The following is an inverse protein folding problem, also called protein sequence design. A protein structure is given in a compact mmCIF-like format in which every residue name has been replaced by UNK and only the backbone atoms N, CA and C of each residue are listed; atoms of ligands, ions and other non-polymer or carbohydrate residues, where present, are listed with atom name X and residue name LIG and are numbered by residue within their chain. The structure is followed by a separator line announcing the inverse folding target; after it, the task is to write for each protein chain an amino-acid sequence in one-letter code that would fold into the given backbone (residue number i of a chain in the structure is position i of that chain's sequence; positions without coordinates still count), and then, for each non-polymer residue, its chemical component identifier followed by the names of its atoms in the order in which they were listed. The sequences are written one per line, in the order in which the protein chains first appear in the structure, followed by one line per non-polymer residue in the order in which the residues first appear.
data_IF_276342556701
#
_entry.id   IF_276342556701
#
_cell.length_a   1.000
_cell.length_b   1.000
_cell.length_c   1.000
_cell.angle_alpha   90.00
_cell.angle_beta   90.00
_cell.angle_gamma   90.00
#
_symmetry.space_group_name_H-M   'P 1'
#
loop_
_entity.id
_entity.type
_entity.pdbx_description
1 polymer ?
#
# COMPACT_ATOMS: atom_id res chain seq x y z
N UNK A 1 -7.50 -7.78 -4.70
CA UNK A 1 -6.62 -6.60 -5.22
C UNK A 1 -7.08 -5.22 -4.45
N UNK A 2 -6.36 -4.05 -4.10
CA UNK A 2 -6.39 -3.06 -2.72
C UNK A 2 -6.47 -1.88 -4.08
N UNK A 3 -6.72 -2.29 -5.36
CA UNK A 3 -6.71 -1.16 -6.03
C UNK A 3 -8.34 -0.93 -6.01
N UNK A 4 -9.35 -1.43 -6.35
CA UNK A 4 -11.00 -1.25 -6.12
C UNK A 4 -11.06 -0.18 -4.80
N UNK A 5 -10.32 -0.43 -4.09
CA UNK A 5 -10.45 0.61 -2.98
C UNK A 5 -9.83 1.35 -2.63
N UNK A 6 -8.65 1.68 -3.02
CA UNK A 6 -7.86 2.82 -3.51
C UNK A 6 -8.65 4.07 -4.24
N UNK A 7 -9.19 2.93 -5.28
CA UNK A 7 -9.79 4.04 -6.33
C UNK A 7 -10.93 4.35 -5.61
N UNK A 8 -11.86 4.12 -5.11
CA UNK A 8 -13.33 4.35 -4.40
C UNK A 8 -13.03 5.51 -3.28
N UNK A 9 -12.02 5.32 -2.23
CA UNK A 9 -11.28 6.07 -1.46
C UNK A 9 -10.88 7.28 -1.72
N UNK A 10 -9.98 7.39 -2.96
CA UNK A 10 -9.44 8.50 -3.75
C UNK A 10 -10.50 9.29 -4.34
N UNK A 11 -11.21 8.60 -5.33
CA UNK A 11 -12.55 9.66 -5.59
C UNK A 11 -13.90 10.32 -4.27
N UNK A 12 -14.50 9.81 -3.33
CA UNK A 12 -14.59 9.88 -2.58
C UNK A 12 -13.92 11.07 -1.48
N UNK A 13 -12.84 10.80 -1.67
CA UNK A 13 -11.99 12.17 -1.05
C UNK A 13 -11.88 13.10 -1.74
N UNK A 14 -12.05 13.32 -3.36
CA UNK A 14 -11.81 14.11 -4.45
C UNK A 14 -10.62 14.42 -4.97
N UNK A 15 -9.53 13.09 -4.16
CA UNK A 15 -8.52 13.05 -4.92
C UNK A 15 -8.33 12.46 -6.19
N UNK A 16 -7.27 12.80 -7.12
CA UNK A 16 -7.14 12.17 -8.34
C UNK A 16 -6.80 10.30 -8.00
N UNK A 17 -6.94 9.26 -8.07
CA UNK A 17 -6.81 8.06 -7.80
C UNK A 17 -5.40 7.44 -7.83
N UNK A 18 -4.52 8.13 -9.43
CA UNK A 18 -3.33 8.09 -9.65
C UNK A 18 -2.40 8.32 -8.69
N UNK A 19 -2.45 9.33 -7.31
CA UNK A 19 -1.55 9.95 -6.43
C UNK A 19 -1.65 8.35 -5.22
N UNK A 20 -2.96 8.42 -4.57
CA UNK A 20 -2.70 7.00 -3.84
C UNK A 20 -2.15 6.35 -4.59
N UNK A 21 -2.55 6.28 -5.70
CA UNK A 21 -2.18 4.54 -6.55
C UNK A 21 -0.64 4.55 -6.72
N UNK A 22 0.22 5.55 -6.95
CA UNK A 22 1.31 5.43 -6.95
C UNK A 22 1.90 5.11 -5.80
N UNK A 23 1.50 6.09 -4.94
CA UNK A 23 2.25 6.06 -3.89
C UNK A 23 2.12 4.52 -3.14
N UNK A 24 0.81 3.73 -3.06
CA UNK A 24 1.04 2.23 -2.44
C UNK A 24 2.05 1.32 -3.66
N UNK A 25 2.45 1.61 -4.75
CA UNK A 25 3.03 0.45 -5.55
C UNK A 25 4.63 0.79 -4.73
N UNK A 26 5.27 2.58 -4.67
CA UNK A 26 6.44 3.15 -4.25
C UNK A 26 6.33 2.21 -2.76
N UNK A 27 5.81 2.37 -2.09
CA UNK A 27 5.08 2.14 -0.25
C UNK A 27 5.39 0.52 -0.45
N UNK A 28 4.51 -0.06 -1.36
CA UNK A 28 4.88 -1.47 -0.80
C UNK A 28 6.15 -2.49 -1.54
N UNK A 29 6.93 -1.38 -2.59
CA UNK A 29 8.29 -1.92 -2.66
C UNK A 29 9.63 -1.46 -1.24
N UNK A 30 9.40 0.39 -0.71
CA UNK A 30 10.34 -0.26 0.58
C UNK A 30 9.81 -0.69 1.64
N UNK A 31 8.37 -1.18 1.37
CA UNK A 31 8.58 -2.38 2.40
C UNK A 31 9.35 -3.39 2.63
N UNK A 32 10.01 -4.18 1.56
CA UNK A 32 10.97 -5.14 1.50
C UNK A 32 12.10 -4.72 1.95
N UNK A 33 12.27 -3.98 2.11
CA UNK A 33 13.85 -3.05 2.52
C UNK A 33 13.97 -2.84 4.26
N UNK A 34 12.74 -2.11 4.32
CA UNK A 34 11.99 -2.30 6.20
C UNK A 34 11.77 -3.56 6.90
N UNK A 35 11.73 -4.64 6.02
CA UNK A 35 11.42 -6.03 6.80
C UNK A 35 12.59 -6.72 7.25
N UNK A 36 12.62 -7.88 8.31
CA UNK A 36 13.33 -8.36 9.05
C UNK A 36 13.24 -9.99 7.90
N UNK A 37 12.13 -10.17 7.75
CA UNK A 37 12.50 -11.12 6.62
C UNK A 37 12.67 -11.58 5.39
N UNK A 38 12.52 -10.34 4.99
CA UNK A 38 12.81 -10.48 3.63
C UNK A 38 14.49 -11.02 3.36
N UNK A 39 14.31 -11.97 2.51
CA UNK A 39 15.70 -12.23 2.11
C UNK A 39 16.24 -11.55 1.39
N UNK A 40 15.94 -10.43 0.78
CA UNK A 40 17.26 -9.54 0.08
C UNK A 40 17.97 -8.31 1.44
N UNK A 41 17.20 -8.53 2.90
CA UNK A 41 17.68 -7.34 3.48
C UNK A 41 18.71 -8.85 4.11
N UNK A 42 18.12 -10.20 4.52
CA UNK A 42 19.21 -11.16 4.88
C UNK A 42 20.33 -11.22 4.27
N UNK A 43 20.42 -11.26 3.18
CA UNK A 43 21.60 -11.84 2.27
C UNK A 43 22.54 -10.43 2.08
N UNK A 44 22.24 -9.05 2.21
CA UNK A 44 22.66 -7.85 2.61
C UNK A 44 23.22 -7.92 3.35
N UNK A 45 22.90 -8.43 4.88
CA UNK A 45 23.47 -8.42 6.40
C UNK A 45 24.14 -9.44 6.14
N UNK A 46 24.09 -10.33 5.72
CA UNK A 46 25.38 -11.82 5.36
C UNK A 46 26.61 -10.83 4.69
N UNK A 47 26.68 -9.80 3.99
CA UNK A 47 27.43 -9.26 3.22
C UNK A 47 28.15 -8.40 4.17
N UNK A 48 27.74 -7.84 4.84
CA UNK A 48 28.04 -6.83 5.95
C UNK A 48 28.17 -7.50 7.37
N UNK A 49 27.90 -8.34 7.75
CA UNK A 49 28.19 -9.18 8.86
C UNK A 49 30.01 -9.28 9.07
N UNK A 50 30.98 -9.53 8.13
CA UNK A 50 32.36 -9.29 8.16
C UNK A 50 32.85 -7.68 8.70
N UNK A 51 31.61 -6.93 8.53
CA UNK A 51 32.26 -5.78 8.67
C UNK A 51 31.75 -5.00 10.62
N UNK A 52 31.19 -6.14 10.93
CA UNK A 52 30.39 -5.96 12.33
C UNK A 52 29.39 -5.42 12.44
N UNK A 53 28.66 -5.35 11.38
CA UNK A 53 27.31 -4.67 10.94
C UNK A 53 26.45 -6.08 11.18
N UNK A 54 24.96 -5.32 12.46
CA UNK A 54 23.77 -6.45 12.62
C UNK A 54 23.04 -6.27 11.90
N UNK A 55 21.58 -7.05 11.74
CA UNK A 55 20.64 -7.01 11.17
C UNK A 55 19.68 -5.77 11.95
N UNK A 56 19.60 -5.88 12.90
CA UNK A 56 19.39 -4.77 13.89
C UNK A 56 19.66 -3.38 13.32
N UNK A 57 21.35 -3.31 13.04
CA UNK A 57 21.77 -2.01 12.62
C UNK A 57 21.48 -1.36 11.37
N UNK A 58 21.12 -2.28 10.28
CA UNK A 58 20.13 -2.11 8.74
C UNK A 58 19.03 -1.86 9.58
N UNK A 59 18.45 -2.51 10.34
CA UNK A 59 17.13 -2.10 10.50
C UNK A 59 16.25 -1.13 10.78
N UNK A 60 17.48 -0.90 11.85
CA UNK A 60 17.21 0.93 12.80
C UNK A 60 17.79 1.56 11.81
N UNK A 61 18.09 1.63 10.39
CA UNK A 61 18.56 2.82 9.62
C UNK A 61 17.52 2.87 8.65
N UNK A 62 16.95 1.53 8.20
CA UNK A 62 16.05 1.50 6.86
C UNK A 62 14.95 1.50 7.63
N UNK A 63 14.30 1.21 8.56
CA UNK A 63 13.00 1.98 8.70
C UNK A 63 12.40 3.16 9.24
N UNK A 64 13.33 4.30 9.73
CA UNK A 64 13.33 5.38 10.29
C UNK A 64 13.26 6.24 8.79
N UNK A 65 14.64 5.60 7.62
CA UNK A 65 15.00 6.28 6.64
C UNK A 65 13.91 6.22 5.34
N UNK A 66 13.09 4.83 5.38
CA UNK A 66 11.74 5.08 4.83
C UNK A 66 10.66 5.38 5.16
N UNK A 67 10.29 5.35 6.75
CA UNK A 67 8.94 6.02 6.88
C UNK A 67 9.16 7.27 6.70
N UNK A 68 10.29 8.22 6.75
CA UNK A 68 10.25 9.79 6.73
C UNK A 68 10.11 9.74 4.97
N UNK A 69 11.29 9.05 4.23
CA UNK A 69 11.20 9.11 3.14
C UNK A 69 9.31 8.74 2.01
N UNK A 70 8.79 8.33 3.06
CA UNK A 70 7.37 7.78 2.16
C UNK A 70 6.58 9.13 3.09
N UNK A 71 7.00 9.50 4.16
CA UNK A 71 5.71 10.54 4.81
C UNK A 71 6.43 11.75 3.84
N UNK A 72 7.50 12.13 3.75
CA UNK A 72 7.36 13.24 2.75
C UNK A 72 7.39 13.17 1.29
N UNK A 73 7.43 12.22 0.72
CA UNK A 73 6.97 11.86 -0.52
C UNK A 73 5.62 11.90 -0.88
N UNK A 74 4.80 11.34 0.31
CA UNK A 74 3.30 11.87 0.50
C UNK A 74 2.66 12.87 0.30
N UNK A 75 3.62 13.98 1.08
CA UNK A 75 2.89 15.62 1.29
C UNK A 75 3.23 16.04 -0.52
N UNK A 76 4.69 16.00 -0.76
CA UNK A 76 4.38 16.13 -2.23
C UNK A 76 3.95 15.59 -3.66
N UNK A 77 3.36 14.80 -3.00
CA UNK A 77 2.71 13.78 -4.26
C UNK A 77 1.07 14.32 -4.06
N UNK A 78 0.45 14.96 -2.72
CA UNK A 78 -0.59 15.13 -2.42
C UNK A 78 -0.54 16.60 -3.32
N UNK A 79 -0.04 17.25 -3.47
CA UNK A 79 0.00 18.65 -4.09
C UNK A 79 0.36 18.49 -5.63
N UNK A 80 0.65 17.50 -6.32
CA UNK A 80 1.08 17.30 -8.03
C UNK A 80 -0.23 17.21 -8.67
N UNK A 81 0.02 17.52 -9.88
CA UNK A 81 -1.49 17.88 -10.73
C UNK A 81 -2.95 18.58 -10.38
N UNK A 82 -3.64 18.59 -11.45
CA UNK A 82 -5.17 19.41 -11.22
C UNK A 82 -5.68 18.71 -10.04
N UNK A 83 -6.45 19.67 -9.35
CA UNK A 83 -7.41 18.53 -8.72
C UNK A 83 -8.59 17.77 -9.75
N UNK A 84 -9.22 16.61 -9.31
CA UNK A 84 -10.06 15.72 -9.71
C UNK A 84 -10.98 16.28 -10.45
N UNK A 85 -11.78 17.28 -9.76
CA UNK A 85 -12.66 18.60 -9.84
C UNK A 85 -12.66 19.29 -11.21
N UNK A 86 -11.19 19.55 -11.59
CA UNK A 86 -11.01 20.38 -13.01
C UNK A 86 -10.41 19.88 -13.57
N UNK A 87 -10.46 18.18 -13.72
CA UNK A 87 -9.97 17.65 -14.78
C UNK A 87 -10.99 17.54 -16.02
N UNK A 88 -10.82 17.66 -16.79
CA UNK A 88 -11.89 18.18 -18.34
C UNK A 88 -12.46 16.44 -18.52
N UNK A 89 -11.05 15.68 -18.63
CA UNK A 89 -11.58 13.58 -18.75
C UNK A 89 -13.12 13.65 -17.72
N UNK A 90 -12.31 14.11 -16.29
CA UNK A 90 -13.05 13.64 -15.15
C UNK A 90 -14.98 14.12 -15.51
N UNK A 91 -14.52 15.74 -15.74
CA UNK A 91 -15.82 16.31 -16.35
C UNK A 91 -16.74 15.45 -17.41
N UNK A 92 -16.00 15.40 -18.58
CA UNK A 92 -16.59 14.40 -19.91
C UNK A 92 -16.93 12.79 -19.46
N UNK A 93 -16.30 12.15 -18.18
CA UNK A 93 -16.50 11.07 -17.58
C UNK A 93 -18.01 11.27 -16.96
N UNK A 94 -18.46 12.70 -15.92
CA UNK A 94 -19.20 12.75 -14.67
C UNK A 94 -20.75 12.80 -15.96
N UNK A 95 -20.68 13.59 -17.25
CA UNK A 95 -21.70 13.45 -17.90
C UNK A 95 -22.35 12.12 -18.51
N UNK A 96 -21.50 11.44 -18.57
CA UNK A 96 -21.34 9.88 -18.77
C UNK A 96 -22.87 9.35 -18.00
N UNK A 97 -23.92 8.99 -18.57
CA UNK A 97 -24.73 8.09 -17.68
C UNK A 97 -24.45 6.97 -17.17
N UNK A 98 -23.43 5.70 -17.60
CA UNK A 98 -23.13 4.70 -16.99
C UNK A 98 -21.72 4.91 -16.43
N UNK A 99 -21.31 5.97 -16.41
CA UNK A 99 -20.52 6.13 -15.10
C UNK A 99 -21.04 6.92 -14.08
N UNK A 100 -21.85 7.81 -14.35
CA UNK A 100 -22.74 8.24 -13.00
C UNK A 100 -23.36 7.05 -12.74
N UNK A 101 -23.47 5.68 -12.90
CA UNK A 101 -24.56 4.92 -12.52
C UNK A 101 -23.81 3.80 -11.78
N UNK A 102 -22.37 3.82 -12.13
CA UNK A 102 -21.30 3.21 -11.28
C UNK A 102 -20.67 3.87 -10.46
N UNK A 103 -21.04 5.10 -9.83
CA UNK A 103 -20.44 6.05 -9.15
C UNK A 103 -21.80 6.20 -7.95
N UNK A 104 -22.77 6.27 -8.35
CA UNK A 104 -24.00 6.09 -7.81
C UNK A 104 -24.41 4.89 -6.77
N UNK A 105 -24.13 3.45 -7.50
CA UNK A 105 -23.76 1.98 -7.19
C UNK A 105 -22.84 2.60 -6.02
N UNK A 106 -23.22 2.81 -5.17
CA UNK A 106 -22.18 2.39 -3.81
C UNK A 106 -21.66 1.37 -4.13
N UNK A 107 -20.28 1.82 -3.71
CA UNK A 107 -19.59 0.51 -3.22
C UNK A 107 -19.97 0.03 -2.28
N UNK A 108 -20.83 -0.99 -2.28
CA UNK A 108 -21.40 -1.76 -1.29
C UNK A 108 -20.57 -2.44 -1.05
N UNK A 109 -19.51 -1.89 -0.22
CA UNK A 109 -18.53 -2.98 0.81
C UNK A 109 -19.22 -4.20 0.89
N UNK A 110 -19.03 -5.28 -0.01
CA UNK A 110 -19.91 -6.74 0.38
C UNK A 110 -19.30 -6.30 2.00
N UNK A 111 -19.84 -6.52 3.19
CA UNK A 111 -19.00 -6.46 4.45
C UNK A 111 -18.59 -7.93 4.21
N UNK A 112 -17.63 -8.27 4.27
CA UNK A 112 -16.79 -9.52 3.74
C UNK A 112 -17.30 -10.30 4.74
N UNK A 113 -18.11 -10.75 4.95
CA UNK A 113 -18.86 -11.70 6.05
C UNK A 113 -18.06 -12.94 6.10
N UNK A 114 -16.65 -12.63 7.54
CA UNK A 114 -15.90 -13.15 8.06
C UNK A 114 -16.43 -14.95 8.16
N UNK A 115 -15.74 -15.43 7.13
CA UNK A 115 -16.11 -17.16 7.50
C UNK A 115 -15.58 -17.74 8.35
N UNK A 116 -16.29 -18.51 9.13
CA UNK A 116 -16.31 -19.16 10.48
C UNK A 116 -14.74 -19.98 9.76
N UNK A 117 -14.48 -20.06 8.71
CA UNK A 117 -13.14 -20.93 8.36
C UNK A 117 -11.77 -20.16 8.75
N UNK A 118 -12.23 -18.74 8.28
CA UNK A 118 -11.22 -17.63 8.47
C UNK A 118 -10.11 -18.32 9.30
N UNK A 119 -11.05 -18.19 10.57
CA UNK A 119 -9.99 -18.20 12.07
C UNK A 119 -8.92 -19.86 12.08
N UNK A 120 -9.10 -20.66 11.19
CA UNK A 120 -8.36 -22.07 10.74
C UNK A 120 -7.46 -21.51 10.37
N UNK A 121 -7.62 -20.58 8.70
CA UNK A 121 -6.38 -20.52 7.85
C UNK A 121 -5.63 -19.96 8.80
N UNK A 122 -6.28 -18.29 9.31
CA UNK A 122 -5.34 -17.57 10.40
C UNK A 122 -4.31 -18.55 11.03
N UNK A 123 -4.80 -19.39 11.68
CA UNK A 123 -3.95 -20.16 12.73
C UNK A 123 -3.34 -21.47 12.25
N UNK A 124 -3.77 -21.71 11.12
CA UNK A 124 -2.61 -22.99 10.65
C UNK A 124 -1.58 -21.91 9.60
N UNK A 125 -1.70 -20.25 9.21
CA UNK A 125 -0.71 -19.33 8.63
C UNK A 125 0.34 -19.22 9.94
N UNK A 126 0.12 -18.95 11.45
CA UNK A 126 0.19 -18.73 12.42
C UNK A 126 1.81 -20.09 12.94
N UNK A 127 0.63 -21.49 12.56
CA UNK A 127 1.54 -22.23 12.77
C UNK A 127 2.88 -22.37 12.45
N UNK A 128 2.33 -22.49 11.29
CA UNK A 128 3.25 -22.92 9.57
C UNK A 128 4.97 -21.34 10.22
N UNK A 129 4.65 -20.45 10.72
CA UNK A 129 5.35 -19.37 10.48
C UNK A 129 6.26 -19.45 11.86
N UNK A 130 5.41 -19.95 13.05
CA UNK A 130 6.12 -20.97 14.41
C UNK A 130 6.97 -22.02 14.03
N UNK A 131 6.89 -22.78 12.83
CA UNK A 131 7.38 -23.86 12.93
C UNK A 131 8.67 -23.52 11.83
N UNK A 132 8.78 -22.56 11.31
CA UNK A 132 9.82 -22.07 10.25
C UNK A 132 10.74 -21.03 10.72
N UNK A 133 10.14 -20.54 11.88
CA UNK A 133 11.17 -19.34 12.43
C UNK A 133 11.77 -20.05 13.78
#
# INVERSE_FOLDING_TARGET
SVLPVITGVGRRSGSRPERPLSMAVIASQFAIVASPIAAAVVAWVAFLEPQGITLTDVLMSTIPSTSLGLACACLFVNKMGVELKADPEYQRSLQDPEFRADMDQEVSVEVIKIAPQAKKSVALFLFGVNIVV
#
